data_IF_335803997372
#
_entry.id   IF_335803997372
#
_cell.length_a   1.000
_cell.length_b   1.000
_cell.length_c   1.000
_cell.angle_alpha   90.00
_cell.angle_beta   90.00
_cell.angle_gamma   90.00
#
_symmetry.space_group_name_H-M   'P 1'
#
loop_
_entity.id
_entity.type
_entity.pdbx_description
1 polymer ?
#
# COMPACT_ATOMS: atom_id res chain seq x y z
N UNK A 1 6.88 -24.92 21.47
CA UNK A 1 6.53 -23.93 22.27
C UNK A 1 5.61 -22.78 21.43
N UNK A 2 4.66 -23.17 22.13
CA UNK A 2 3.21 -22.40 21.32
C UNK A 2 2.74 -21.78 22.71
N UNK A 3 2.61 -20.85 23.22
CA UNK A 3 2.78 -19.61 24.48
C UNK A 3 1.16 -19.83 24.04
N UNK A 4 -0.08 -20.30 24.18
CA UNK A 4 -1.33 -19.86 24.43
C UNK A 4 -1.10 -18.81 25.20
N UNK A 5 -2.03 -18.09 24.98
CA UNK A 5 -2.20 -16.63 25.41
C UNK A 5 -3.56 -16.65 26.10
N UNK A 6 -3.52 -17.12 26.77
CA UNK A 6 -4.93 -17.63 27.76
C UNK A 6 -5.49 -16.57 28.54
N UNK A 7 -5.83 -15.49 27.87
CA UNK A 7 -6.81 -14.53 28.28
C UNK A 7 -7.63 -14.73 29.15
N UNK A 8 -8.64 -14.04 29.83
CA UNK A 8 -9.48 -14.68 30.65
C UNK A 8 -11.09 -14.81 30.26
N UNK A 9 -11.23 -14.46 29.53
CA UNK A 9 -12.26 -14.03 28.13
C UNK A 9 -12.31 -15.01 26.57
N UNK A 10 -11.01 -15.70 26.31
CA UNK A 10 -11.03 -16.90 25.52
C UNK A 10 -11.57 -18.03 25.99
N UNK A 11 -11.86 -19.48 25.20
CA UNK A 11 -12.15 -20.49 25.02
C UNK A 11 -11.85 -21.54 24.58
N UNK A 12 -11.44 -23.02 24.65
CA UNK A 12 -10.94 -23.75 24.24
C UNK A 12 -12.55 -24.83 23.71
N UNK A 13 -12.59 -25.43 22.31
CA UNK A 13 -12.94 -26.66 22.61
C UNK A 13 -12.39 -27.43 21.88
N UNK A 14 -12.04 -29.29 22.96
CA UNK A 14 -11.12 -30.36 22.31
C UNK A 14 -11.91 -30.80 20.87
N UNK A 15 -10.96 -31.00 20.25
CA UNK A 15 -11.25 -31.63 18.70
C UNK A 15 -10.27 -33.22 19.20
N UNK A 16 -9.76 -33.64 19.60
CA UNK A 16 -8.78 -34.67 19.63
C UNK A 16 -7.55 -34.38 20.69
N UNK A 17 -6.88 -35.49 21.38
CA UNK A 17 -5.98 -35.67 22.20
C UNK A 17 -5.35 -37.26 22.59
N UNK A 18 -4.03 -36.84 22.25
CA UNK A 18 -3.40 -38.05 22.94
C UNK A 18 -2.25 -38.08 23.09
N UNK A 19 -1.57 -38.59 24.66
CA UNK A 19 -0.12 -38.15 24.91
C UNK A 19 -0.33 -36.61 25.15
N UNK A 20 1.02 -36.33 24.62
CA UNK A 20 1.36 -35.21 24.76
C UNK A 20 0.95 -33.79 23.69
N UNK A 21 -0.01 -34.46 22.79
CA UNK A 21 -0.25 -33.91 21.45
C UNK A 21 -2.05 -33.80 21.36
N UNK A 22 -2.49 -32.56 21.49
CA UNK A 22 -3.46 -32.03 21.63
C UNK A 22 -4.03 -31.16 20.21
N UNK A 23 -5.69 -31.17 19.61
CA UNK A 23 -5.63 -30.63 18.61
C UNK A 23 -7.10 -29.72 19.22
N UNK A 24 -7.37 -28.28 19.04
CA UNK A 24 -7.96 -27.62 19.73
C UNK A 24 -8.95 -26.54 18.95
N UNK A 25 -10.03 -26.02 19.06
CA UNK A 25 -10.39 -25.16 18.32
C UNK A 25 -10.69 -23.88 19.32
N UNK A 26 -9.93 -22.69 18.89
CA UNK A 26 -9.80 -21.50 19.47
C UNK A 26 -10.46 -20.59 19.56
N UNK A 27 -11.02 -20.29 20.67
CA UNK A 27 -12.09 -19.15 19.95
C UNK A 27 -11.53 -17.94 21.03
N UNK A 28 -10.70 -17.26 20.38
CA UNK A 28 -9.94 -15.79 21.06
C UNK A 28 -11.39 -14.72 21.10
N UNK A 29 -10.59 -13.94 22.48
CA UNK A 29 -11.69 -12.71 22.42
C UNK A 29 -11.92 -11.49 21.10
N UNK A 30 -13.16 -11.17 21.03
CA UNK A 30 -13.49 -10.64 19.93
C UNK A 30 -12.31 -9.29 19.50
N UNK A 31 -11.33 -8.95 20.32
CA UNK A 31 -10.40 -7.78 19.97
C UNK A 31 -8.96 -8.32 18.90
N UNK A 32 -9.24 -9.99 18.92
CA UNK A 32 -8.34 -10.11 18.11
C UNK A 32 -8.54 -10.91 16.84
N UNK A 33 -10.37 -10.95 16.99
CA UNK A 33 -10.97 -11.32 15.68
C UNK A 33 -11.28 -10.01 14.78
N UNK A 34 -10.64 -9.16 14.78
CA UNK A 34 -10.61 -8.27 14.16
C UNK A 34 -10.44 -8.21 12.82
N UNK A 35 -11.01 -8.08 11.47
CA UNK A 35 -10.79 -8.07 10.01
C UNK A 35 -10.63 -6.56 9.70
N UNK A 36 -9.40 -6.56 8.93
CA UNK A 36 -9.23 -5.16 8.21
C UNK A 36 -10.53 -5.17 7.07
N UNK A 37 -11.25 -4.10 6.94
CA UNK A 37 -12.46 -4.23 5.98
C UNK A 37 -11.87 -2.61 5.50
N UNK A 38 -11.66 -3.08 4.03
CA UNK A 38 -11.53 -1.61 3.09
C UNK A 38 -12.97 -1.44 1.79
N UNK A 39 -13.23 -0.17 1.98
CA UNK A 39 -14.56 -0.30 1.80
C UNK A 39 -14.38 1.00 -0.15
N UNK A 40 -15.06 1.06 -1.04
CA UNK A 40 -14.66 1.50 -2.26
C UNK A 40 -16.12 2.03 -2.63
N UNK A 41 -16.98 3.50 -2.74
CA UNK A 41 -18.32 3.57 -3.35
C UNK A 41 -18.41 5.30 -3.21
N UNK A 42 -18.95 5.23 -4.60
CA UNK A 42 -19.31 4.32 -5.68
C UNK A 42 -18.24 3.87 -6.49
N UNK A 43 -18.47 2.02 -5.99
CA UNK A 43 -17.42 1.64 -7.11
C UNK A 43 -17.84 1.46 -8.60
N UNK A 44 -17.18 2.13 -9.54
CA UNK A 44 -17.39 2.04 -10.98
C UNK A 44 -16.56 0.56 -11.57
N UNK A 45 -17.05 0.17 -12.94
CA UNK A 45 -16.94 -1.13 -13.33
C UNK A 45 -15.18 -1.46 -13.58
N UNK A 46 -14.32 0.02 -13.48
CA UNK A 46 -13.28 -0.75 -13.40
C UNK A 46 -12.90 -1.05 -12.32
N UNK A 47 -13.19 -0.62 -10.91
CA UNK A 47 -12.75 -1.24 -9.40
C UNK A 47 -13.53 -2.36 -9.30
N UNK A 48 -14.62 -2.82 -10.24
CA UNK A 48 -14.85 -4.15 -10.30
C UNK A 48 -13.81 -5.06 -11.07
N UNK A 49 -13.41 -4.90 -12.34
CA UNK A 49 -12.79 -5.75 -13.32
C UNK A 49 -11.30 -5.42 -12.29
N UNK A 50 -10.94 -4.66 -11.97
CA UNK A 50 -9.48 -4.78 -11.10
C UNK A 50 -9.53 -5.94 -9.89
N UNK A 51 -10.21 -5.74 -9.27
CA UNK A 51 -10.76 -7.02 -7.90
C UNK A 51 -11.15 -7.83 -8.60
N UNK A 52 -11.73 -8.36 -9.72
CA UNK A 52 -12.07 -9.70 -9.94
C UNK A 52 -10.72 -10.54 -10.28
N UNK A 53 -11.10 -11.88 -10.22
CA UNK A 53 -10.19 -13.05 -10.88
C UNK A 53 -9.64 -13.15 -11.94
N UNK A 54 -8.43 -12.41 -12.39
CA UNK A 54 -7.98 -12.62 -14.06
C UNK A 54 -7.24 -13.81 -14.39
N UNK A 55 -6.78 -13.94 -15.70
CA UNK A 55 -5.81 -14.60 -15.94
C UNK A 55 -4.49 -13.55 -16.38
N UNK A 56 -3.36 -13.60 -15.68
CA UNK A 56 -2.65 -13.29 -16.04
C UNK A 56 -1.82 -13.18 -17.11
N UNK A 57 -1.23 -12.61 -17.95
CA UNK A 57 0.07 -12.60 -19.14
C UNK A 57 1.21 -11.99 -18.70
N UNK A 58 2.40 -12.88 -19.20
CA UNK A 58 3.91 -11.77 -19.18
C UNK A 58 3.42 -11.46 -20.66
N UNK A 59 4.05 -10.02 -20.73
CA UNK A 59 4.29 -9.37 -21.57
C UNK A 59 5.43 -8.69 -21.99
N UNK A 60 5.93 -8.67 -22.95
CA UNK A 60 7.20 -7.93 -23.30
C UNK A 60 6.60 -6.64 -24.25
N UNK A 61 7.06 -5.54 -23.25
CA UNK A 61 6.46 -4.26 -24.09
C UNK A 61 7.99 -3.38 -24.40
N UNK A 62 7.67 -3.10 -25.71
CA UNK A 62 9.19 -2.19 -26.31
C UNK A 62 8.69 -0.88 -26.55
N UNK A 63 9.14 -0.21 -26.85
CA UNK A 63 9.27 1.50 -26.65
C UNK A 63 7.90 1.56 -27.52
N UNK A 64 7.90 0.96 -28.69
CA UNK A 64 7.29 1.46 -29.96
C UNK A 64 5.29 1.00 -29.75
N UNK A 65 5.16 -0.33 -28.76
CA UNK A 65 4.43 -0.32 -27.99
C UNK A 65 3.96 0.70 -27.16
N UNK A 66 5.00 0.81 -25.94
CA UNK A 66 4.38 1.93 -25.08
C UNK A 66 4.05 3.09 -25.94
N UNK A 67 4.38 3.70 -27.00
CA UNK A 67 4.09 4.69 -27.57
C UNK A 67 2.49 4.81 -28.55
N UNK A 68 2.59 3.65 -28.99
CA UNK A 68 1.36 3.40 -30.25
C UNK A 68 -0.07 2.73 -29.28
N UNK A 69 0.11 1.93 -28.49
CA UNK A 69 -0.87 1.09 -27.77
C UNK A 69 -1.24 1.64 -26.58
N UNK A 70 0.11 2.13 -25.70
CA UNK A 70 -0.25 2.03 -24.08
C UNK A 70 -0.68 3.56 -23.80
N UNK A 71 0.66 4.43 -23.83
CA UNK A 71 0.14 5.94 -23.95
C UNK A 71 -0.95 6.43 -24.13
N UNK A 72 -1.39 5.76 -25.34
CA UNK A 72 -2.72 6.59 -25.70
C UNK A 72 -4.01 5.81 -25.14
N UNK A 73 -3.65 4.81 -24.59
CA UNK A 73 -4.88 4.25 -23.86
C UNK A 73 -5.00 4.70 -22.32
N UNK A 74 -3.84 4.68 -22.07
CA UNK A 74 -3.19 5.33 -20.37
C UNK A 74 -4.41 7.14 -20.65
N UNK A 75 -3.92 7.87 -21.58
CA UNK A 75 -4.91 8.94 -21.37
C UNK A 75 -6.36 8.78 -21.61
N UNK A 76 -6.66 7.80 -22.19
CA UNK A 76 -8.21 7.61 -22.35
C UNK A 76 -8.89 7.09 -20.95
N UNK A 77 -7.82 6.30 -20.51
CA UNK A 77 -8.27 5.27 -19.28
C UNK A 77 -7.92 5.70 -18.02
N UNK A 78 -7.80 7.03 -17.70
CA UNK A 78 -6.89 7.96 -16.41
C UNK A 78 -8.05 6.98 -15.23
N UNK A 79 -7.49 6.40 -14.18
CA UNK A 79 -8.11 6.30 -12.77
C UNK A 79 -7.73 8.05 -12.18
N UNK A 80 -8.80 8.58 -11.62
CA UNK A 80 -9.11 9.75 -11.11
C UNK A 80 -7.91 9.92 -9.76
N UNK A 81 -6.92 10.54 -10.03
CA UNK A 81 -5.91 10.63 -9.12
C UNK A 81 -6.31 11.46 -7.54
N UNK A 82 -7.54 12.26 -7.54
CA UNK A 82 -8.05 12.97 -6.72
C UNK A 82 -7.43 12.43 -5.61
N UNK A 83 -7.31 11.98 -4.99
CA UNK A 83 -6.72 11.38 -3.85
C UNK A 83 -5.40 11.53 -3.67
N UNK A 84 -4.53 11.13 -4.88
CA UNK A 84 -3.13 11.55 -4.93
C UNK A 84 -3.12 13.25 -4.39
N UNK A 85 -3.80 13.72 -5.43
CA UNK A 85 -3.70 15.70 -4.93
C UNK A 85 -4.22 15.81 -3.51
N UNK A 86 -5.28 15.40 -3.07
CA UNK A 86 -5.98 15.29 -2.09
C UNK A 86 -4.68 15.49 -0.62
N UNK A 87 -4.14 14.39 -0.65
CA UNK A 87 -2.89 14.34 -0.06
C UNK A 87 -2.01 15.29 0.10
N UNK A 88 -1.17 15.50 -1.44
CA UNK A 88 -0.44 16.32 -1.63
C UNK A 88 -0.71 18.47 -1.09
N UNK A 89 -2.04 18.44 -1.50
CA UNK A 89 -2.79 19.68 -1.12
C UNK A 89 -3.11 19.77 0.65
N UNK A 90 -2.94 18.97 1.04
CA UNK A 90 -3.24 18.55 2.82
C UNK A 90 -4.40 18.77 3.10
N UNK A 91 -5.74 18.27 2.37
CA UNK A 91 -7.24 18.05 2.39
C UNK A 91 -7.47 16.81 2.95
N UNK A 92 -6.31 15.81 2.90
CA UNK A 92 -6.87 14.65 3.51
C UNK A 92 -5.44 13.74 4.09
N UNK A 93 -5.66 12.76 4.99
CA UNK A 93 -4.64 12.08 5.24
C UNK A 93 -3.66 13.27 6.35
N UNK A 94 -3.60 14.13 6.26
CA UNK A 94 -2.21 15.00 6.83
C UNK A 94 -1.79 14.76 8.31
N UNK A 95 -2.64 14.05 9.50
CA UNK A 95 -2.41 14.06 10.35
C UNK A 95 -1.24 11.97 10.46
N UNK A 96 -1.76 11.66 9.14
CA UNK A 96 -0.55 10.50 8.92
C UNK A 96 0.45 10.71 8.36
N UNK A 97 0.86 11.75 7.88
CA UNK A 97 2.18 12.18 7.00
C UNK A 97 3.23 11.51 7.93
N UNK A 98 4.29 11.33 7.85
CA UNK A 98 5.47 10.57 8.35
C UNK A 98 6.75 11.57 7.82
N UNK A 99 6.77 12.12 6.50
CA UNK A 99 7.52 13.18 6.32
C UNK A 99 7.32 13.71 5.30
N UNK A 100 7.68 14.84 5.10
CA UNK A 100 7.15 15.48 4.06
C UNK A 100 8.42 16.96 3.88
N UNK A 101 8.96 16.39 2.63
CA UNK A 101 9.71 17.73 1.74
C UNK A 101 8.94 18.69 0.67
N UNK A 102 8.30 20.05 0.71
CA UNK A 102 7.78 20.79 0.46
C UNK A 102 8.71 21.22 -1.50
N UNK A 103 9.93 20.83 -1.44
CA UNK A 103 10.46 20.95 -2.81
C UNK A 103 9.36 20.73 -3.88
N UNK A 104 9.13 21.69 -4.84
CA UNK A 104 8.07 21.19 -5.97
C UNK A 104 8.47 20.21 -7.36
N UNK A 105 10.07 20.52 -7.46
CA UNK A 105 10.58 19.12 -8.24
C UNK A 105 11.43 18.03 -7.39
N UNK A 106 11.74 18.23 -6.26
CA UNK A 106 12.51 16.98 -5.86
C UNK A 106 11.94 16.48 -4.33
N UNK A 107 10.85 17.16 -4.01
CA UNK A 107 10.10 17.12 -2.63
C UNK A 107 8.90 16.05 -3.33
N UNK A 108 8.64 15.49 -2.15
CA UNK A 108 7.63 14.24 -1.91
C UNK A 108 6.89 14.28 -0.29
N UNK A 109 5.80 13.52 -0.15
CA UNK A 109 5.22 13.22 1.33
C UNK A 109 5.35 11.67 1.28
N UNK A 110 5.90 11.62 2.43
CA UNK A 110 5.02 9.95 2.64
C UNK A 110 4.32 9.59 3.65
N UNK A 111 3.48 8.68 3.45
CA UNK A 111 1.97 8.48 3.94
C UNK A 111 2.29 6.95 4.30
N UNK A 112 1.56 6.72 5.40
CA UNK A 112 1.30 4.75 5.18
C UNK A 112 0.63 4.69 4.76
N UNK A 113 0.89 3.31 3.72
CA UNK A 113 -0.26 2.43 2.49
C UNK A 113 -1.29 1.92 3.11
N UNK A 114 -2.77 2.25 2.27
CA UNK A 114 -4.06 1.74 2.79
C UNK A 114 -3.67 0.16 2.93
N UNK A 115 -3.05 -0.62 2.40
CA UNK A 115 -3.08 -2.12 3.53
C UNK A 115 -2.11 -2.29 4.01
N UNK A 116 -1.43 -1.13 4.68
CA UNK A 116 -0.97 -1.46 5.72
C UNK A 116 -1.88 -1.60 7.47
N UNK A 117 -1.33 -2.33 8.18
CA UNK A 117 -2.44 -2.34 9.38
C UNK A 117 -1.41 -1.94 10.72
N UNK A 118 -0.36 -0.71 10.56
CA UNK A 118 0.41 -0.52 11.51
C UNK A 118 1.38 -1.36 12.09
N UNK A 119 1.59 -2.96 11.77
CA UNK A 119 2.12 -3.53 12.35
C UNK A 119 3.09 -3.57 11.65
N UNK A 120 4.85 -3.43 12.78
CA UNK A 120 6.19 -3.09 11.96
C UNK A 120 6.71 -4.42 11.13
N UNK A 121 6.12 -5.57 11.63
CA UNK A 121 6.64 -6.69 10.66
C UNK A 121 5.73 -6.58 9.41
N UNK A 122 5.20 -5.79 9.06
CA UNK A 122 4.02 -5.24 7.34
C UNK A 122 4.25 -4.31 7.16
N UNK A 123 5.66 -2.92 7.65
CA UNK A 123 5.42 -2.01 7.20
C UNK A 123 5.40 -1.71 5.93
N UNK A 124 4.38 -0.84 5.71
CA UNK A 124 4.42 -0.40 4.14
C UNK A 124 4.17 0.97 4.04
N UNK A 125 4.71 1.80 3.57
CA UNK A 125 4.74 3.37 3.34
C UNK A 125 4.85 3.85 1.64
N UNK A 126 3.68 4.63 1.43
CA UNK A 126 4.50 5.25 -0.48
C UNK A 126 4.90 6.32 -0.09
N UNK A 127 5.80 7.05 -0.95
CA UNK A 127 6.18 8.05 -0.89
C UNK A 127 5.76 8.68 -2.54
N UNK A 128 4.78 9.71 -2.76
CA UNK A 128 4.02 10.88 -3.67
C UNK A 128 4.75 11.74 -3.70
N UNK A 129 5.33 11.95 -4.81
CA UNK A 129 6.27 13.05 -5.58
C UNK A 129 5.26 14.02 -5.19
N UNK A 130 6.12 15.45 -5.24
CA UNK A 130 5.21 17.14 -5.45
C UNK A 130 5.53 17.13 -6.91
N UNK A 131 5.88 16.97 -7.80
CA UNK A 131 6.19 17.30 -9.07
C UNK A 131 5.20 16.13 -9.83
N UNK A 132 4.77 16.83 -10.86
CA UNK A 132 3.31 16.62 -11.64
C UNK A 132 3.64 15.69 -13.10
N UNK A 133 2.96 15.44 -13.66
CA UNK A 133 3.04 14.88 -15.08
C UNK A 133 4.25 13.92 -15.50
N UNK A 134 5.03 13.18 -14.37
CA UNK A 134 5.61 11.90 -13.95
C UNK A 134 4.58 10.57 -13.81
N UNK A 135 4.36 9.74 -14.62
CA UNK A 135 3.34 8.25 -14.89
C UNK A 135 3.42 7.59 -14.68
N UNK A 136 5.09 7.10 -15.13
CA UNK A 136 5.53 5.88 -14.65
C UNK A 136 6.98 5.48 -14.51
N UNK A 137 7.65 5.05 -14.51
CA UNK A 137 8.95 4.45 -15.36
C UNK A 137 9.42 5.18 -16.19
N UNK A 138 8.54 5.20 -17.27
CA UNK A 138 9.02 5.43 -18.63
C UNK A 138 9.08 6.70 -18.60
N UNK A 139 8.82 7.70 -17.89
CA UNK A 139 9.26 9.41 -18.07
C UNK A 139 10.68 9.88 -17.23
N UNK A 140 11.10 8.34 -16.55
CA UNK A 140 12.06 9.03 -15.66
C UNK A 140 13.18 9.33 -16.41
N UNK A 141 13.29 10.10 -16.42
CA UNK A 141 15.14 11.21 -16.91
C UNK A 141 15.81 11.02 -15.77
N UNK A 142 17.12 11.31 -16.55
CA UNK A 142 18.57 11.98 -15.96
C UNK A 142 18.51 12.98 -14.81
N UNK A 143 17.22 13.96 -15.15
CA UNK A 143 16.69 15.04 -14.43
C UNK A 143 16.38 14.79 -12.95
N UNK A 144 16.12 13.72 -13.05
CA UNK A 144 14.77 13.17 -12.10
C UNK A 144 15.74 12.24 -11.11
N UNK A 145 17.42 12.45 -10.86
CA UNK A 145 17.99 11.32 -9.89
C UNK A 145 18.05 12.34 -8.65
N UNK A 146 17.93 13.54 -9.11
CA UNK A 146 17.93 14.47 -7.93
C UNK A 146 16.84 13.68 -6.76
N UNK A 147 15.49 14.12 -7.03
CA UNK A 147 14.23 13.57 -6.68
C UNK A 147 14.42 12.09 -6.08
N UNK A 148 14.40 11.21 -7.05
CA UNK A 148 14.66 9.76 -6.49
C UNK A 148 16.11 9.51 -5.44
N UNK A 149 16.96 10.05 -5.86
CA UNK A 149 17.56 10.05 -5.03
C UNK A 149 17.46 10.70 -3.22
N UNK A 150 16.16 11.83 -2.95
CA UNK A 150 15.80 12.43 -2.05
C UNK A 150 15.35 11.27 -1.07
N UNK A 151 13.78 10.69 -2.35
CA UNK A 151 13.21 9.80 -1.91
C UNK A 151 14.10 8.54 -1.04
N UNK A 152 14.62 8.39 -1.78
CA UNK A 152 15.88 7.02 -0.76
C UNK A 152 16.64 7.42 0.62
N UNK A 153 17.14 8.57 0.09
CA UNK A 153 17.58 9.20 1.18
C UNK A 153 16.82 9.25 2.73
N UNK A 154 16.37 10.29 2.18
CA UNK A 154 14.81 11.06 3.28
C UNK A 154 14.25 9.90 3.88
N UNK A 155 13.88 9.07 2.96
CA UNK A 155 12.61 7.95 3.16
C UNK A 155 13.47 7.07 4.64
N UNK A 156 14.73 6.74 4.37
CA UNK A 156 15.15 5.42 4.78
C UNK A 156 15.83 6.69 6.05
N UNK A 157 15.94 7.16 6.22
CA UNK A 157 16.38 8.44 7.35
C UNK A 157 15.19 8.44 8.54
N UNK A 158 14.00 8.70 7.86
CA UNK A 158 12.67 8.66 8.29
C UNK A 158 12.40 7.73 9.26
N UNK A 159 12.20 6.42 8.60
CA UNK A 159 12.03 5.03 8.76
C UNK A 159 12.71 4.74 9.97
N UNK A 160 14.63 4.97 10.36
CA UNK A 160 15.19 4.71 11.38
C UNK A 160 14.37 5.79 12.23
N UNK A 161 14.10 6.69 12.60
CA UNK A 161 13.72 7.58 13.51
C UNK A 161 12.50 7.60 14.14
N UNK A 162 11.43 6.73 13.45
CA UNK A 162 9.89 6.43 13.87
C UNK A 162 9.48 4.91 14.04
N UNK A 163 11.00 4.22 14.33
CA UNK A 163 11.03 2.53 14.33
C UNK A 163 11.81 2.13 15.92
#
# INVERSE_FOLDING_TARGET
MIVIILQKKSYLEKIFHNDVYGDYKYFPKSELNTIKTTIIHPATEKHIVKFSVQKCYIVDETPQIYNDIILPHLFREQFNLQWVYNILEHKSEVERIVLEDVDPDNGFVMVPDLKWNGDVDTLYLLAIINKRNIKSLRDLTQEHLPLLRNIKEKGIVSLIQHL
#
